data_IF_011423548262
#
_entry.id   IF_011423548262
#
_cell.length_a   1.000
_cell.length_b   1.000
_cell.length_c   1.000
_cell.angle_alpha   90.00
_cell.angle_beta   90.00
_cell.angle_gamma   90.00
#
_symmetry.space_group_name_H-M   'P 1'
#
loop_
_entity.id
_entity.type
_entity.pdbx_description
1 polymer ?
#
# COMPACT_ATOMS: atom_id res chain seq x y z
N UNK A 1 -11.03 -1.36 0.49
CA UNK A 1 -11.97 -1.08 -0.67
C UNK A 1 -12.07 0.36 -1.15
N UNK A 2 -12.41 1.43 -0.66
CA UNK A 2 -12.69 2.82 -0.33
C UNK A 2 -11.82 3.37 -1.48
N UNK A 3 -10.37 3.22 -0.67
CA UNK A 3 -8.97 3.75 -1.32
C UNK A 3 -9.08 2.95 -3.22
N UNK A 4 -8.49 1.76 -2.89
CA UNK A 4 -8.68 0.85 -3.95
C UNK A 4 -9.71 1.31 -5.62
N UNK A 5 -11.37 1.22 -4.85
CA UNK A 5 -12.12 2.13 -5.75
C UNK A 5 -12.46 3.45 -5.80
N UNK A 6 -11.46 3.95 -5.36
CA UNK A 6 -12.18 5.43 -5.41
C UNK A 6 -10.60 6.52 -5.93
N UNK A 7 -9.43 5.95 -6.09
CA UNK A 7 -8.48 6.46 -6.31
C UNK A 7 -7.79 5.69 -8.11
N UNK A 8 -6.63 6.53 -8.50
CA UNK A 8 -6.13 6.13 -9.57
C UNK A 8 -4.68 6.31 -9.72
N UNK A 9 -3.68 5.85 -10.33
CA UNK A 9 -2.53 6.24 -10.25
C UNK A 9 -1.82 7.47 -10.62
N UNK A 10 -0.96 7.93 -10.41
CA UNK A 10 -0.26 9.14 -10.53
C UNK A 10 0.82 9.39 -9.70
N UNK A 11 2.17 9.24 -11.00
CA UNK A 11 3.69 9.44 -10.50
C UNK A 11 4.01 10.40 -9.44
N UNK A 12 4.72 10.49 -8.55
CA UNK A 12 4.87 11.04 -7.53
C UNK A 12 6.29 10.43 -7.02
N UNK A 13 7.20 11.28 -6.69
CA UNK A 13 8.65 10.97 -5.96
C UNK A 13 8.32 10.03 -5.28
N UNK A 14 9.28 9.28 -5.14
CA UNK A 14 9.84 8.20 -4.28
C UNK A 14 10.17 8.19 -3.04
N UNK A 15 9.91 8.04 -1.96
CA UNK A 15 10.36 8.50 -0.41
C UNK A 15 11.25 7.44 -0.42
N UNK A 16 12.24 7.46 0.77
CA UNK A 16 13.29 7.04 1.23
C UNK A 16 13.05 5.37 2.27
N UNK A 17 13.40 4.38 1.79
CA UNK A 17 13.29 3.12 2.45
C UNK A 17 13.39 3.25 4.03
N UNK A 18 12.58 2.83 4.52
CA UNK A 18 12.21 2.35 5.84
C UNK A 18 12.00 4.20 6.31
N UNK A 19 11.79 5.26 6.08
CA UNK A 19 11.20 6.14 6.34
C UNK A 19 9.51 6.09 6.17
N UNK A 20 8.88 6.74 6.98
CA UNK A 20 7.29 7.09 7.52
C UNK A 20 6.82 8.51 7.24
N UNK A 21 7.69 9.56 7.47
CA UNK A 21 6.58 10.64 7.52
C UNK A 21 6.19 11.03 6.28
N UNK A 22 6.74 10.26 5.09
CA UNK A 22 5.77 10.80 4.27
C UNK A 22 4.12 10.58 4.09
N UNK A 23 3.56 9.49 5.17
CA UNK A 23 2.40 8.83 4.79
C UNK A 23 0.70 10.27 5.23
N UNK A 24 1.66 11.57 6.09
CA UNK A 24 0.36 12.40 6.12
C UNK A 24 0.14 13.22 4.95
N UNK A 25 1.63 13.69 4.59
CA UNK A 25 1.19 14.51 3.07
C UNK A 25 0.66 13.81 2.08
N UNK A 26 1.19 12.44 1.83
CA UNK A 26 0.68 11.19 0.72
C UNK A 26 -0.54 10.99 0.81
N UNK A 27 -1.42 11.16 1.89
CA UNK A 27 -2.73 10.52 2.51
C UNK A 27 -3.72 11.68 2.05
N UNK A 28 -2.65 13.27 2.34
CA UNK A 28 -3.81 14.29 2.46
C UNK A 28 -3.79 15.08 0.83
N UNK A 29 -2.61 14.63 -0.11
CA UNK A 29 -2.81 14.35 -1.57
C UNK A 29 -3.96 13.52 -1.93
N UNK A 30 -3.99 12.05 -1.64
CA UNK A 30 -4.94 10.93 -2.29
C UNK A 30 -6.13 11.36 -1.96
N UNK A 31 -6.54 12.00 -0.70
CA UNK A 31 -7.93 12.98 -0.38
C UNK A 31 -8.08 13.97 -1.40
N UNK A 32 -7.41 14.74 -1.70
CA UNK A 32 -7.91 16.14 -2.20
C UNK A 32 -8.15 15.76 -3.99
N UNK A 33 -6.77 14.79 -4.68
CA UNK A 33 -6.64 14.84 -5.77
C UNK A 33 -7.12 13.65 -6.48
N UNK A 34 -7.56 12.31 -5.29
CA UNK A 34 -8.18 10.88 -6.28
C UNK A 34 -7.11 10.40 -6.91
N UNK A 35 -5.64 10.96 -6.80
CA UNK A 35 -4.82 10.00 -7.34
C UNK A 35 -3.37 10.11 -7.06
N UNK A 36 -2.31 9.24 -6.86
CA UNK A 36 -1.13 9.15 -6.31
C UNK A 36 -0.67 7.85 -6.85
N UNK A 37 0.58 7.62 -6.02
CA UNK A 37 1.34 6.69 -6.16
C UNK A 37 1.31 5.70 -5.14
N UNK A 38 1.79 5.01 -5.08
CA UNK A 38 2.17 3.47 -4.14
C UNK A 38 1.87 4.54 -2.11
N UNK A 39 2.81 5.12 -2.53
CA UNK A 39 3.25 5.74 -1.10
C UNK A 39 1.65 6.94 -0.72
N UNK A 40 0.96 6.74 -1.76
CA UNK A 40 -0.25 7.97 -1.45
C UNK A 40 -1.27 6.99 -1.21
N UNK A 41 -1.27 5.92 -2.06
CA UNK A 41 -2.52 4.78 -1.67
C UNK A 41 -2.27 4.12 -0.40
N UNK A 42 -1.12 3.49 0.19
CA UNK A 42 -0.35 3.26 1.61
C UNK A 42 -1.14 4.40 2.52
N UNK A 43 -0.71 5.96 2.68
CA UNK A 43 -1.18 6.96 3.46
C UNK A 43 -2.43 6.85 3.61
N UNK A 44 -3.26 6.98 2.41
CA UNK A 44 -4.99 7.07 2.59
C UNK A 44 -5.44 5.67 3.00
N UNK A 45 -4.70 4.57 3.14
CA UNK A 45 -5.24 3.59 3.36
C UNK A 45 -4.83 3.14 4.68
N UNK A 46 -3.73 4.01 5.60
CA UNK A 46 -3.17 3.84 6.72
C UNK A 46 -4.38 4.97 7.73
N UNK A 47 -4.42 6.07 7.27
CA UNK A 47 -5.42 6.90 8.05
C UNK A 47 -6.73 6.32 8.12
N UNK A 48 -7.51 5.44 7.04
CA UNK A 48 -8.73 5.35 6.83
C UNK A 48 -8.76 3.79 8.21
N UNK A 49 -7.47 3.23 7.99
CA UNK A 49 -7.48 1.96 8.76
C UNK A 49 -7.81 2.50 10.48
N UNK A 50 -6.84 3.47 10.90
CA UNK A 50 -6.57 3.40 11.95
C UNK A 50 -7.51 4.61 12.66
N UNK A 51 -8.87 5.24 11.79
CA UNK A 51 -9.71 5.35 11.73
C UNK A 51 -11.09 4.44 12.16
N UNK A 52 -10.71 3.23 11.80
CA UNK A 52 -11.65 2.18 12.22
C UNK A 52 -11.32 1.27 13.37
N UNK A 53 -9.86 2.17 13.77
CA UNK A 53 -9.73 0.91 14.74
C UNK A 53 -8.36 0.38 14.82
N UNK A 54 -7.88 -0.15 13.36
CA UNK A 54 -7.15 -1.03 13.50
C UNK A 54 -5.37 -0.77 13.17
N UNK A 55 -4.85 -1.48 14.26
CA UNK A 55 -3.31 -1.60 14.58
C UNK A 55 -2.26 -1.48 13.11
N UNK A 56 -2.72 -0.33 12.32
CA UNK A 56 -1.84 -0.22 11.17
C UNK A 56 -0.59 0.88 10.95
N UNK A 57 0.11 0.48 10.66
CA UNK A 57 1.37 1.45 9.71
C UNK A 57 1.46 0.97 8.65
N UNK A 58 2.53 2.25 7.98
CA UNK A 58 3.14 2.22 6.70
C UNK A 58 4.62 1.67 6.91
N UNK A 59 4.97 0.73 5.54
CA UNK A 59 6.36 0.36 5.33
C UNK A 59 7.09 1.30 4.01
N UNK A 60 8.14 1.72 4.16
CA UNK A 60 8.74 1.62 2.44
C UNK A 60 9.90 0.89 2.79
N UNK A 61 10.10 0.35 1.33
CA UNK A 61 10.86 -0.49 1.10
C UNK A 61 11.06 -1.52 -0.14
N UNK A 62 10.95 -2.74 -1.06
CA UNK A 62 11.25 -2.63 -2.20
C UNK A 62 10.13 -3.83 -2.11
N UNK A 63 9.78 -4.52 -3.54
CA UNK A 63 8.91 -5.49 -3.72
C UNK A 63 9.39 -5.92 -5.62
N UNK A 64 9.49 -7.17 -5.27
CA UNK A 64 9.43 -7.97 -6.68
C UNK A 64 11.04 -8.46 -6.91
N UNK A 65 11.02 -9.26 -8.09
CA UNK A 65 12.49 -9.37 -8.29
C UNK A 65 13.03 -7.90 -8.44
N UNK A 66 12.82 -7.13 -8.65
CA UNK A 66 13.90 -6.09 -9.29
C UNK A 66 14.38 -5.11 -8.37
N UNK A 67 13.52 -5.73 -7.12
CA UNK A 67 13.38 -4.43 -5.97
C UNK A 67 13.41 -3.53 -5.91
N UNK A 68 12.07 -3.22 -6.44
CA UNK A 68 11.58 -1.80 -7.17
C UNK A 68 11.07 -0.91 -5.58
N UNK A 69 11.43 0.33 -5.30
CA UNK A 69 10.98 1.28 -4.47
C UNK A 69 9.64 1.23 -4.87
N UNK A 70 8.56 0.58 -2.99
CA UNK A 70 7.53 0.42 -2.89
C UNK A 70 6.64 0.57 -1.74
N UNK A 71 5.29 0.99 -1.40
CA UNK A 71 5.15 1.20 -0.15
C UNK A 71 4.19 0.61 0.11
N UNK A 72 3.63 -0.10 1.41
CA UNK A 72 2.52 -0.72 1.48
C UNK A 72 1.96 -0.70 3.18
N UNK A 73 1.44 -1.13 3.75
CA UNK A 73 0.33 -0.94 4.85
C UNK A 73 0.88 -2.37 5.45
N UNK A 74 0.77 -2.58 6.54
CA UNK A 74 0.73 -3.00 7.41
C UNK A 74 -0.09 -3.28 8.70
N UNK A 75 -1.04 -4.09 9.13
CA UNK A 75 -2.14 -4.28 10.04
C UNK A 75 -1.75 -5.81 10.55
N UNK A 76 -1.45 -5.10 12.14
CA UNK A 76 -1.68 -6.45 13.24
C UNK A 76 -3.38 -7.07 13.32
N UNK A 77 -3.24 -8.09 13.63
CA UNK A 77 -5.00 -8.39 13.86
C UNK A 77 -4.73 -9.53 15.15
N UNK A 78 -4.52 -9.53 16.11
CA UNK A 78 -4.63 -10.76 17.52
C UNK A 78 -2.91 -11.38 17.13
N UNK A 79 -2.00 -9.53 17.22
CA UNK A 79 -0.42 -10.23 17.27
C UNK A 79 0.38 -10.53 16.19
N UNK A 80 -0.46 -10.91 14.74
CA UNK A 80 -0.21 -11.46 13.35
C UNK A 80 -0.20 -9.73 12.76
N UNK A 81 0.96 -9.70 11.88
CA UNK A 81 1.15 -8.82 11.05
C UNK A 81 0.50 -9.26 9.79
N UNK A 82 0.14 -8.45 8.96
CA UNK A 82 -0.44 -8.91 7.47
C UNK A 82 -0.31 -7.62 6.64
N UNK A 83 0.16 -8.15 5.33
CA UNK A 83 0.41 -6.96 4.28
C UNK A 83 -1.08 -6.71 3.79
N UNK A 84 -1.15 -5.04 3.25
CA UNK A 84 -2.09 -4.78 2.88
C UNK A 84 -1.65 -3.71 1.66
N UNK A 85 -1.57 -4.40 0.37
CA UNK A 85 -0.86 -3.54 -0.90
C UNK A 85 -1.82 -2.93 -1.90
N UNK A 86 -2.02 -1.71 -1.53
CA UNK A 86 -3.75 -1.04 -1.95
C UNK A 86 -3.23 -0.37 -3.56
N UNK A 87 -2.04 -0.15 -3.64
CA UNK A 87 -1.81 -0.06 -4.90
C UNK A 87 -1.62 -1.10 -6.27
N UNK A 88 -0.86 -2.16 -5.93
CA UNK A 88 -1.16 -3.44 -6.04
C UNK A 88 -1.88 -3.80 -6.65
N UNK A 89 -3.20 -3.95 -5.16
CA UNK A 89 -4.44 -4.50 -5.32
C UNK A 89 -5.90 -3.77 -5.84
N UNK A 90 -5.55 -2.33 -6.01
CA UNK A 90 -5.96 -1.41 -7.37
C UNK A 90 -5.67 -2.29 -8.96
N UNK A 91 -4.56 -1.59 -9.00
CA UNK A 91 -3.75 -1.80 -10.27
C UNK A 91 -3.93 -3.71 -11.06
N UNK A 92 -4.08 -4.44 -9.98
CA UNK A 92 -4.42 -6.05 -10.74
C UNK A 92 -5.82 -6.04 -10.56
N UNK A 93 -6.64 -5.06 -9.34
CA UNK A 93 -8.10 -5.51 -9.79
C UNK A 93 -8.46 -4.59 -10.58
N UNK A 94 -8.06 -3.79 -11.27
CA UNK A 94 -8.44 -2.80 -12.42
C UNK A 94 -7.96 -3.32 -13.82
N UNK A 95 -7.15 -4.65 -13.72
CA UNK A 95 -7.05 -5.17 -14.72
C UNK A 95 -6.14 -4.41 -15.74
N UNK A 96 -5.19 -3.53 -15.14
CA UNK A 96 -4.41 -2.84 -15.64
C UNK A 96 -3.17 -2.94 -15.62
N UNK A 97 -2.32 -4.40 -14.43
CA UNK A 97 -1.10 -5.24 -14.87
C UNK A 97 -1.49 -6.55 -15.05
N UNK A 98 -2.45 -7.02 -15.33
CA UNK A 98 -3.43 -8.30 -15.54
C UNK A 98 -3.30 -9.37 -14.13
N UNK A 99 -3.32 -10.69 -14.60
CA UNK A 99 -3.68 -11.31 -12.84
C UNK A 99 -4.45 -10.81 -12.75
N UNK A 100 -5.05 -10.16 -12.61
CA UNK A 100 -7.26 -9.98 -11.75
C UNK A 100 -7.41 -10.63 -10.54
N UNK A 101 -7.07 -12.19 -10.45
CA UNK A 101 -7.03 -13.18 -9.57
C UNK A 101 -6.01 -12.73 -8.44
N UNK A 102 -5.48 -11.81 -8.27
CA UNK A 102 -4.08 -11.70 -7.10
C UNK A 102 -4.91 -10.78 -6.46
N UNK A 103 -4.63 -11.21 -4.97
CA UNK A 103 -5.08 -10.34 -3.67
C UNK A 103 -4.58 -10.05 -3.48
N UNK A 104 -4.29 -8.67 -3.04
CA UNK A 104 -2.83 -8.14 -2.79
C UNK A 104 -2.84 -7.69 -1.18
N UNK A 105 -4.42 -8.00 -0.57
CA UNK A 105 -5.07 -7.95 1.07
C UNK A 105 -4.43 -8.72 1.90
N UNK A 106 -4.28 -8.12 2.90
CA UNK A 106 -4.11 -9.34 4.23
C UNK A 106 -3.42 -10.86 3.98
N UNK A 107 -1.97 -10.13 3.18
CA UNK A 107 -1.30 -10.79 2.63
C UNK A 107 -0.38 -11.67 4.37
N UNK A 108 -0.73 -12.56 4.86
CA UNK A 108 0.72 -13.09 5.81
C UNK A 108 1.87 -13.09 5.16
N UNK A 109 2.77 -12.74 6.09
CA UNK A 109 4.06 -12.57 5.65
C UNK A 109 5.13 -13.53 5.01
N UNK A 110 4.34 -14.79 5.11
CA UNK A 110 5.22 -15.96 4.57
C UNK A 110 3.95 -16.76 3.00
N UNK A 111 3.32 -15.82 3.10
CA UNK A 111 2.43 -16.20 1.83
C UNK A 111 1.64 -15.08 0.82
N UNK A 112 3.07 -14.35 0.58
CA UNK A 112 2.76 -13.39 -0.39
C UNK A 112 2.91 -13.63 -1.65
N UNK A 113 1.96 -12.45 -2.41
CA UNK A 113 2.05 -12.85 -4.37
C UNK A 113 3.42 -12.38 -4.78
N UNK A 114 3.86 -11.41 -4.17
CA UNK A 114 5.15 -11.16 -4.68
C UNK A 114 6.67 -10.88 -3.41
N UNK A 115 7.29 -10.94 -3.78
CA UNK A 115 8.54 -11.23 -2.83
C UNK A 115 8.39 -9.22 -2.09
N UNK A 116 8.43 -9.25 -0.68
CA UNK A 116 8.64 -7.70 0.16
C UNK A 116 10.00 -7.88 0.45
N UNK A 117 10.87 -7.04 0.38
CA UNK A 117 12.21 -6.29 0.75
C UNK A 117 12.01 -5.15 1.87
N UNK A 118 12.06 -5.68 2.85
CA UNK A 118 12.09 -4.44 4.39
C UNK A 118 12.83 -4.45 5.10
N UNK A 119 12.96 -2.53 5.03
CA UNK A 119 14.09 -2.03 4.96
C UNK A 119 14.87 -2.59 6.49
#
# INVERSE_FOLDING_TARGET
LYVRDHGAYLARPHQARGTTAWAEESALFMFEHKKGNCYCFAGQFLYMARRLGYNAYVVSGGVGRKDSDHAWVMICENGVPYIYDVELEWGYRAGRYGHAEYNMYKMPLNKTVFSYQFP
#
